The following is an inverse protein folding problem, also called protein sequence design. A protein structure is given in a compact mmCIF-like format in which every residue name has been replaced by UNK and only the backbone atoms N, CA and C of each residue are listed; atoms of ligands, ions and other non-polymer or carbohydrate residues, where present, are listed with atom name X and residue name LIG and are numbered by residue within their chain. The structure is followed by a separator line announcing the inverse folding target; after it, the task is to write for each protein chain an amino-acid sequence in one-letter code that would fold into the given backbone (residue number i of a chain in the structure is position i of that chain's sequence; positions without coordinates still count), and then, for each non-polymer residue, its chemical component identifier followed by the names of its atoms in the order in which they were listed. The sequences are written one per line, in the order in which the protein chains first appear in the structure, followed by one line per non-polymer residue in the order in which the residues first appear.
data_IF_526175113151
#
_entry.id   IF_526175113151
#
_cell.length_a   1.000
_cell.length_b   1.000
_cell.length_c   1.000
_cell.angle_alpha   90.00
_cell.angle_beta   90.00
_cell.angle_gamma   90.00
#
_symmetry.space_group_name_H-M   'P 1'
#
loop_
_entity.id
_entity.type
_entity.pdbx_description
1 polymer ?
#
# COMPACT_ATOMS: atom_id res chain seq x y z
N UNK A 1 2.51 -31.33 5.17
CA UNK A 1 3.06 -29.94 4.20
C UNK A 1 3.30 -28.64 5.69
N UNK A 2 4.55 -28.30 4.98
CA UNK A 2 5.55 -27.58 5.47
C UNK A 2 4.79 -26.23 5.69
N UNK A 3 4.07 -25.55 7.00
CA UNK A 3 3.58 -24.42 7.34
C UNK A 3 4.39 -23.04 7.51
N UNK A 4 4.30 -22.36 6.07
CA UNK A 4 5.24 -21.16 5.60
C UNK A 4 4.98 -19.99 7.24
N UNK A 5 6.28 -19.92 7.16
CA UNK A 5 6.94 -18.83 8.41
C UNK A 5 6.94 -17.36 7.70
N UNK A 6 6.78 -16.73 8.32
CA UNK A 6 7.16 -15.05 7.59
C UNK A 6 7.62 -14.33 8.84
N UNK A 7 8.67 -13.67 8.52
CA UNK A 7 9.01 -12.81 9.76
C UNK A 7 8.80 -11.26 9.98
N UNK A 8 8.36 -10.79 11.03
CA UNK A 8 7.63 -9.62 11.07
C UNK A 8 8.65 -8.56 11.62
N UNK A 9 8.34 -7.04 11.48
CA UNK A 9 9.52 -6.46 11.98
C UNK A 9 8.24 -5.03 12.31
N UNK A 10 8.34 -4.43 13.43
CA UNK A 10 7.27 -3.25 13.54
C UNK A 10 8.39 -1.60 13.01
N UNK A 11 7.89 -0.94 12.34
CA UNK A 11 8.30 0.50 12.11
C UNK A 11 7.51 1.48 12.32
N UNK A 12 7.71 1.95 13.33
CA UNK A 12 7.20 3.62 13.72
C UNK A 12 7.02 3.94 12.48
N UNK A 13 5.60 5.01 12.80
CA UNK A 13 5.68 6.19 11.39
C UNK A 13 4.65 7.36 11.64
N UNK A 14 4.79 8.25 10.64
CA UNK A 14 4.11 9.77 11.07
C UNK A 14 2.29 8.97 11.28
N UNK A 15 2.34 7.82 10.53
CA UNK A 15 0.78 7.56 10.21
C UNK A 15 0.51 6.13 11.33
N UNK A 16 1.38 6.08 12.47
CA UNK A 16 1.20 4.53 13.45
C UNK A 16 2.29 3.84 12.95
N UNK A 17 2.34 2.89 13.81
CA UNK A 17 3.17 1.20 13.69
C UNK A 17 3.01 0.79 12.65
N UNK A 18 3.87 0.81 11.34
CA UNK A 18 3.74 -0.77 10.33
C UNK A 18 4.26 -2.15 10.75
N UNK A 19 3.01 -2.70 10.44
CA UNK A 19 3.60 -4.52 10.93
C UNK A 19 4.31 -4.98 8.98
N UNK A 20 5.20 -4.89 9.48
CA UNK A 20 6.35 -5.26 7.80
C UNK A 20 6.44 -7.01 8.12
N UNK A 21 5.63 -7.38 6.83
CA UNK A 21 5.87 -9.07 7.11
C UNK A 21 6.03 -9.61 5.77
N UNK A 22 7.16 -10.52 5.37
CA UNK A 22 7.74 -11.22 4.37
C UNK A 22 8.52 -12.52 4.96
N UNK A 23 8.58 -13.28 3.77
CA UNK A 23 9.20 -14.53 3.95
C UNK A 23 10.58 -14.12 3.51
N UNK A 24 11.39 -15.30 3.19
CA UNK A 24 12.61 -15.46 2.61
C UNK A 24 12.85 -14.42 1.35
N UNK A 25 11.95 -14.37 0.38
CA UNK A 25 12.38 -13.72 -0.76
C UNK A 25 11.23 -12.57 -1.13
N UNK A 26 10.22 -12.75 -0.56
CA UNK A 26 9.20 -11.63 -1.00
C UNK A 26 8.44 -11.11 0.25
N UNK A 27 8.24 -9.57 -0.13
CA UNK A 27 7.32 -9.22 0.68
C UNK A 27 6.48 -9.54 0.67
N UNK A 28 5.39 -9.64 1.72
CA UNK A 28 3.86 -9.86 1.31
C UNK A 28 2.25 -8.68 1.89
N UNK A 29 3.69 -7.94 3.16
CA UNK A 29 2.70 -6.92 2.69
C UNK A 29 3.56 -5.61 3.97
N UNK A 30 2.78 -4.46 3.95
CA UNK A 30 3.11 -3.16 4.65
C UNK A 30 1.34 -3.21 5.33
N UNK A 31 1.28 -2.81 6.96
CA UNK A 31 -0.06 -2.54 6.97
C UNK A 31 0.05 -1.62 8.13
N UNK A 32 -1.27 -0.48 8.23
CA UNK A 32 -0.73 0.28 9.49
C UNK A 32 -1.47 -0.82 10.62
N UNK A 33 -1.63 -0.68 11.45
CA UNK A 33 -1.60 -1.55 12.80
C UNK A 33 -3.05 -0.88 12.87
N UNK A 34 -4.14 -1.81 13.29
CA UNK A 34 -6.14 -1.84 13.00
C UNK A 34 -6.68 -1.29 11.65
N UNK A 35 -6.00 -0.80 10.60
CA UNK A 35 -6.68 -0.99 9.62
C UNK A 35 -7.33 -2.36 9.23
N UNK A 36 -8.06 -1.72 8.01
CA UNK A 36 -9.18 -2.88 7.10
C UNK A 36 -8.38 -3.52 6.39
N UNK A 37 -8.52 -4.76 6.77
CA UNK A 37 -7.67 -6.25 5.80
C UNK A 37 -5.97 -6.18 6.13
N UNK A 38 -6.07 -5.86 7.45
CA UNK A 38 -4.59 -6.30 7.96
C UNK A 38 -4.52 -7.81 8.42
N UNK A 39 -2.93 -7.77 8.04
CA UNK A 39 -2.60 -8.81 7.73
C UNK A 39 -3.85 -10.14 6.76
N UNK A 40 -3.99 -9.62 5.84
CA UNK A 40 -5.10 -10.14 5.03
C UNK A 40 -4.18 -11.24 3.94
N UNK A 41 -4.55 -12.50 4.19
CA UNK A 41 -3.99 -13.56 2.82
C UNK A 41 -2.88 -14.22 3.82
N UNK A 42 -2.61 -14.15 5.46
CA UNK A 42 -1.48 -14.93 5.99
C UNK A 42 -2.48 -16.10 6.55
N UNK A 43 -3.72 -15.85 6.90
CA UNK A 43 -4.44 -16.98 7.51
C UNK A 43 -3.84 -17.48 8.74
N UNK A 44 -3.58 -18.59 9.23
CA UNK A 44 -3.24 -19.38 10.27
C UNK A 44 -1.50 -19.45 10.09
N UNK A 45 -0.72 -19.19 9.16
CA UNK A 45 0.28 -19.27 8.92
C UNK A 45 1.23 -18.50 10.65
N UNK A 46 2.21 -19.27 10.59
CA UNK A 46 2.87 -18.66 11.45
C UNK A 46 3.62 -17.40 11.31
N UNK A 47 3.65 -16.17 12.43
CA UNK A 47 4.65 -15.02 12.11
C UNK A 47 5.32 -14.99 13.25
N UNK A 48 6.82 -14.37 12.99
CA UNK A 48 7.77 -14.54 14.07
C UNK A 48 8.08 -13.02 13.98
N UNK A 49 8.16 -12.40 15.07
CA UNK A 49 8.95 -11.29 14.76
C UNK A 49 10.45 -11.28 15.22
N UNK A 50 10.93 -10.60 14.31
CA UNK A 50 12.33 -10.91 14.24
C UNK A 50 13.13 -9.42 14.18
N UNK A 51 14.39 -9.10 14.94
CA UNK A 51 15.31 -8.27 15.22
C UNK A 51 15.92 -7.79 13.75
N UNK A 52 16.33 -8.34 12.68
CA UNK A 52 16.79 -8.33 11.43
C UNK A 52 15.97 -9.42 10.42
N UNK A 53 16.39 -8.96 9.24
CA UNK A 53 16.17 -9.44 8.14
C UNK A 53 16.22 -8.57 6.54
N UNK A 54 16.60 -9.43 5.89
CA UNK A 54 16.85 -8.92 4.58
C UNK A 54 15.93 -8.07 3.66
N UNK A 55 15.14 -8.64 3.71
CA UNK A 55 13.98 -8.16 2.77
C UNK A 55 13.17 -7.50 3.63
N UNK A 56 13.35 -7.16 5.04
CA UNK A 56 12.18 -6.11 5.80
C UNK A 56 13.46 -4.96 6.32
N UNK A 57 14.40 -5.36 5.86
CA UNK A 57 15.54 -4.14 6.25
C UNK A 57 15.64 -3.34 5.23
N UNK A 58 15.60 -4.34 3.59
CA UNK A 58 15.48 -2.91 2.63
C UNK A 58 13.99 -2.20 2.50
N UNK A 59 12.99 -3.05 2.82
CA UNK A 59 11.85 -2.08 3.20
C UNK A 59 11.88 -1.16 3.68
N UNK A 60 12.60 -1.60 5.06
CA UNK A 60 12.58 -0.29 6.09
C UNK A 60 13.61 0.97 5.24
N UNK A 61 14.39 0.72 4.47
CA UNK A 61 15.25 2.20 3.81
C UNK A 61 14.54 2.42 3.01
N UNK A 62 13.79 1.65 2.06
CA UNK A 62 12.56 2.08 1.41
C UNK A 62 11.59 3.49 1.97
N UNK A 63 11.26 2.87 3.29
CA UNK A 63 10.21 3.77 4.35
C UNK A 63 11.05 4.71 4.75
N UNK A 64 12.32 4.81 5.38
CA UNK A 64 12.67 6.12 5.69
C UNK A 64 13.12 7.02 4.76
N UNK A 65 13.67 6.70 3.90
CA UNK A 65 13.64 7.33 2.18
C UNK A 65 12.08 8.39 1.94
N UNK A 66 11.39 7.42 2.03
CA UNK A 66 9.93 8.13 1.84
C UNK A 66 9.49 8.99 2.62
N UNK A 67 9.72 9.06 3.88
CA UNK A 67 9.31 9.40 4.87
C UNK A 67 10.35 10.89 5.30
N UNK A 68 11.53 10.25 4.74
CA UNK A 68 12.51 12.08 4.50
C UNK A 68 12.31 12.58 3.87
N UNK A 69 11.15 12.74 2.90
CA UNK A 69 10.49 13.39 1.65
C UNK A 69 11.21 13.40 0.20
N UNK A 70 11.82 12.22 0.24
CA UNK A 70 12.65 11.91 -0.88
C UNK A 70 12.08 11.03 -2.03
N UNK A 71 12.35 10.71 -3.27
CA UNK A 71 11.71 10.36 -3.99
C UNK A 71 12.86 8.75 -4.44
N UNK A 72 12.45 8.01 -5.15
CA UNK A 72 13.04 7.03 -5.01
C UNK A 72 12.72 6.09 -6.13
N UNK A 73 13.19 5.44 -6.72
CA UNK A 73 13.06 4.17 -7.60
C UNK A 73 12.95 2.85 -6.48
N UNK A 74 11.41 1.84 -6.48
CA UNK A 74 10.87 1.02 -5.97
C UNK A 74 10.93 -0.35 -7.04
N UNK A 75 11.89 0.06 -7.80
CA UNK A 75 11.25 -1.33 -9.38
C UNK A 75 11.73 -2.30 -8.83
N UNK A 76 13.02 -2.36 -7.87
CA UNK A 76 13.76 -3.55 -7.08
C UNK A 76 13.10 -3.97 -6.01
N UNK A 77 11.68 -3.28 -5.33
CA UNK A 77 10.98 -3.96 -4.40
C UNK A 77 10.25 -5.06 -4.44
N UNK A 78 10.69 -6.68 -3.86
CA UNK A 78 10.50 -7.87 -3.69
C UNK A 78 9.00 -8.24 -3.43
N UNK A 79 7.88 -7.88 -3.68
CA UNK A 79 6.47 -7.95 -3.66
C UNK A 79 5.77 -9.45 -4.52
N UNK A 80 5.84 -10.34 -3.11
CA UNK A 80 4.97 -11.35 -3.24
C UNK A 80 4.18 -11.67 -4.53
N UNK A 81 4.26 -12.22 -5.09
CA UNK A 81 3.02 -12.82 -6.55
C UNK A 81 1.96 -13.71 -5.47
N UNK A 82 0.94 -12.56 -5.40
CA UNK A 82 -0.27 -12.38 -4.90
C UNK A 82 -1.29 -12.13 -4.97
N UNK A 83 -2.91 -12.08 -4.86
CA UNK A 83 -3.52 -11.57 -5.74
C UNK A 83 -4.22 -12.14 -6.93
N UNK A 84 -5.55 -11.65 -6.80
CA UNK A 84 -6.04 -12.15 -8.45
C UNK A 84 -5.68 -11.84 -9.85
N UNK A 85 -5.94 -11.92 -11.00
CA UNK A 85 -5.24 -11.27 -11.88
C UNK A 85 -5.87 -9.82 -12.18
N UNK A 86 -7.05 -9.47 -11.72
CA UNK A 86 -7.68 -8.14 -11.96
C UNK A 86 -6.85 -7.61 -10.57
N UNK A 87 -6.55 -7.86 -9.09
CA UNK A 87 -6.22 -7.31 -8.32
C UNK A 87 -4.51 -6.57 -8.70
N UNK A 88 -3.94 -7.68 -9.27
CA UNK A 88 -2.28 -7.70 -9.95
C UNK A 88 -2.54 -6.27 -10.85
N UNK A 89 -3.57 -6.68 -11.94
CA UNK A 89 -3.80 -5.40 -12.84
C UNK A 89 -3.63 -4.25 -12.61
N UNK A 90 -4.80 -3.40 -11.25
CA UNK A 90 -4.75 -2.35 -10.39
C UNK A 90 -3.15 -2.00 -9.66
N UNK A 91 -2.85 -3.28 -9.17
CA UNK A 91 -1.73 -3.08 -8.16
C UNK A 91 -0.77 -2.07 -8.80
N UNK A 92 -0.23 -3.22 -10.27
CA UNK A 92 0.71 -2.58 -11.34
C UNK A 92 0.23 -1.18 -11.64
N UNK A 93 -0.70 -0.98 -11.95
CA UNK A 93 -1.05 0.47 -12.43
C UNK A 93 -1.23 1.26 -11.32
N UNK A 94 -1.39 1.17 -9.74
CA UNK A 94 -0.90 1.88 -8.88
C UNK A 94 0.86 2.40 -8.72
N UNK A 95 1.67 1.21 -9.17
CA UNK A 95 2.87 1.85 -9.01
C UNK A 95 3.46 2.41 -9.90
N UNK A 96 2.60 2.90 -10.79
CA UNK A 96 3.31 3.70 -11.73
C UNK A 96 2.54 5.22 -11.73
N UNK A 97 1.91 5.35 -10.68
CA UNK A 97 1.38 6.34 -10.46
C UNK A 97 2.48 7.42 -9.89
N UNK A 98 3.11 8.51 -10.01
CA UNK A 98 4.38 9.38 -9.63
C UNK A 98 4.21 9.73 -8.15
N UNK A 99 5.20 10.32 -7.84
CA UNK A 99 4.84 10.66 -6.17
C UNK A 99 4.35 12.34 -6.19
N UNK A 100 3.85 12.70 -5.21
CA UNK A 100 2.79 13.68 -5.60
C UNK A 100 2.35 13.63 -6.67
N UNK A 101 1.65 12.84 -7.19
CA UNK A 101 0.64 13.05 -8.16
C UNK A 101 -0.37 12.32 -7.63
N UNK A 102 -1.51 12.54 -8.34
CA UNK A 102 -3.20 11.72 -8.03
C UNK A 102 -3.80 11.06 -8.88
N UNK A 103 -4.84 10.21 -8.63
CA UNK A 103 -5.53 9.62 -10.19
C UNK A 103 -6.74 9.36 -9.36
N UNK A 104 -8.03 9.76 -10.31
CA UNK A 104 -8.98 8.73 -9.47
C UNK A 104 -9.73 7.58 -10.40
N UNK A 105 -10.50 7.26 -9.27
CA UNK A 105 -10.47 5.47 -9.48
C UNK A 105 -11.52 5.01 -11.00
N UNK A 106 -12.33 6.34 -11.37
CA UNK A 106 -13.10 6.35 -12.31
C UNK A 106 -11.81 6.76 -13.50
N UNK A 107 -10.82 7.52 -13.32
CA UNK A 107 -9.79 7.15 -14.49
C UNK A 107 -9.12 5.70 -14.63
N UNK A 108 -8.78 5.39 -13.51
CA UNK A 108 -8.41 3.70 -13.86
C UNK A 108 -9.70 3.36 -13.97
N UNK A 109 -10.76 2.84 -13.79
CA UNK A 109 -11.21 2.14 -14.73
C UNK A 109 -11.32 2.39 -16.17
N UNK A 110 -11.01 3.84 -16.54
CA UNK A 110 -11.09 3.74 -18.20
C UNK A 110 -10.04 3.17 -18.28
N UNK A 111 -8.79 3.51 -17.93
CA UNK A 111 -7.54 3.10 -18.49
C UNK A 111 -7.65 1.85 -18.61
N UNK A 112 -8.26 0.89 -17.81
CA UNK A 112 -8.08 -0.62 -17.69
C UNK A 112 -9.12 -0.97 -18.68
N UNK A 113 -9.85 -0.29 -18.50
CA UNK A 113 -11.41 -0.73 -19.81
C UNK A 113 -12.35 -1.52 -18.70
N UNK A 114 -12.63 -1.17 -17.74
CA UNK A 114 -13.44 -2.02 -16.36
C UNK A 114 -14.43 -1.35 -16.28
N UNK A 115 -15.49 -1.50 -16.14
CA UNK A 115 -16.83 -0.74 -16.08
C UNK A 115 -16.90 0.03 -15.12
N UNK A 116 -16.40 -0.70 -14.21
CA UNK A 116 -16.69 -0.53 -12.55
C UNK A 116 -15.54 0.15 -11.84
N UNK A 117 -15.75 1.37 -11.41
CA UNK A 117 -15.11 2.30 -10.70
C UNK A 117 -14.84 1.60 -9.15
N UNK A 118 -16.21 0.81 -8.73
CA UNK A 118 -16.06 0.17 -7.44
C UNK A 118 -15.54 -0.86 -7.41
N UNK A 119 -15.48 -1.67 -8.78
CA UNK A 119 -14.45 -2.81 -8.75
C UNK A 119 -13.16 -1.97 -8.64
N UNK A 120 -12.58 -1.25 -9.12
CA UNK A 120 -11.24 -0.58 -8.93
C UNK A 120 -11.02 -0.38 -7.52
N UNK A 121 -12.21 0.35 -6.50
CA UNK A 121 -11.86 0.69 -5.50
C UNK A 121 -11.81 -0.65 -4.67
N UNK A 122 -12.24 -1.39 -4.78
CA UNK A 122 -12.09 -3.27 -4.04
C UNK A 122 -11.12 -3.31 -4.09
N UNK A 123 -10.51 -3.13 -5.48
CA UNK A 123 -8.96 -4.51 -5.64
C UNK A 123 -7.61 -3.02 -4.61
N UNK A 124 -8.26 -1.43 -4.91
CA UNK A 124 -6.91 -0.38 -4.48
C UNK A 124 -7.42 -0.88 -3.21
N UNK A 125 -8.36 -1.07 -2.31
CA UNK A 125 -8.16 -1.27 -0.37
C UNK A 125 -7.68 -2.86 -0.16
N UNK A 126 -8.01 -3.75 -0.84
CA UNK A 126 -7.36 -4.60 -0.78
C UNK A 126 -5.65 -4.70 -1.15
N UNK A 127 -5.05 -3.70 -1.19
CA UNK A 127 -3.70 -3.82 -1.74
C UNK A 127 -3.21 -3.65 -0.14
N UNK A 128 -2.24 -5.29 -0.64
CA UNK A 128 -1.26 -5.14 0.86
C UNK A 128 -0.05 -4.54 1.32
N UNK A 129 0.83 -3.75 0.39
CA UNK A 129 1.94 -2.80 0.65
C UNK A 129 1.50 -1.36 0.25
N UNK A 130 1.03 -1.21 1.53
CA UNK A 130 0.67 0.45 1.85
C UNK A 130 1.99 1.49 1.56
N UNK A 131 1.75 2.38 1.30
CA UNK A 131 3.03 3.41 0.79
C UNK A 131 3.35 2.93 -0.47
N UNK A 132 4.64 2.14 0.13
CA UNK A 132 5.11 1.62 -1.67
C UNK A 132 4.60 1.38 -2.63
N UNK A 133 3.19 0.70 -2.69
CA UNK A 133 1.98 0.57 -3.55
C UNK A 133 1.24 1.87 -3.28
N UNK A 134 1.20 2.90 -4.26
CA UNK A 134 0.52 4.17 -3.48
C UNK A 134 -0.63 4.02 -3.55
N UNK A 135 -1.55 3.17 -2.87
CA UNK A 135 -3.12 3.29 -3.17
C UNK A 135 -3.60 4.81 -2.63
N UNK A 136 -2.81 5.12 -1.91
CA UNK A 136 -3.07 6.35 -1.00
C UNK A 136 -3.26 7.83 -2.05
N UNK A 137 -2.83 7.25 -3.24
CA UNK A 137 -2.40 8.31 -4.55
C UNK A 137 -3.84 8.29 -5.04
N UNK A 138 -4.90 7.78 -5.22
CA UNK A 138 -6.06 7.40 -5.49
C UNK A 138 -7.26 8.24 -4.82
N UNK A 139 -8.07 8.84 -5.82
CA UNK A 139 -8.86 9.97 -5.25
C UNK A 139 -10.38 9.62 -5.55
N UNK A 140 -11.81 9.95 -5.16
CA UNK A 140 -13.09 10.10 -5.67
C UNK A 140 -13.13 10.97 -6.42
N UNK A 141 -14.28 10.96 -7.23
CA UNK A 141 -14.58 12.06 -8.21
C UNK A 141 -14.34 13.31 -7.63
N UNK A 142 -14.45 14.41 -8.73
CA UNK A 142 -13.54 15.67 -8.73
C UNK A 142 -12.81 15.70 -7.46
N UNK A 143 -11.64 14.47 -7.59
CA UNK A 143 -10.56 14.69 -7.04
C UNK A 143 -11.00 14.74 -4.87
N UNK A 144 -12.13 14.18 -4.72
CA UNK A 144 -12.26 13.83 -3.34
C UNK A 144 -11.44 13.11 -2.41
N UNK A 145 -11.00 13.17 -1.10
CA UNK A 145 -10.54 12.28 -0.79
C UNK A 145 -11.78 11.12 0.02
N UNK A 146 -11.46 10.19 -0.35
CA UNK A 146 -12.22 8.64 -0.25
C UNK A 146 -11.72 7.47 0.51
N UNK A 147 -12.17 7.10 0.77
CA UNK A 147 -11.93 5.51 1.42
C UNK A 147 -10.55 5.01 1.60
N UNK A 148 -9.67 4.71 2.71
CA UNK A 148 -8.47 4.07 2.78
C UNK A 148 -8.53 3.34 3.72
N UNK A 149 -7.73 2.17 3.54
CA UNK A 149 -7.67 0.57 4.93
C UNK A 149 -7.33 1.36 5.89
N UNK A 150 -6.71 2.60 6.03
CA UNK A 150 -6.22 2.57 7.61
C UNK A 150 -6.74 3.63 7.70
N UNK A 151 -7.58 4.55 6.83
CA UNK A 151 -8.33 6.12 7.48
C UNK A 151 -8.13 7.05 6.45
N UNK A 152 -9.04 7.86 6.50
CA UNK A 152 -8.56 8.55 5.55
C UNK A 152 -7.98 10.38 6.06
N UNK A 153 -7.44 10.25 7.29
CA UNK A 153 -6.69 10.87 8.21
C UNK A 153 -5.41 11.04 7.43
N UNK A 154 -4.96 9.17 7.52
CA UNK A 154 -4.00 8.90 7.30
C UNK A 154 -3.64 8.88 5.76
N UNK A 155 -4.72 8.66 4.58
CA UNK A 155 -4.04 9.14 3.24
C UNK A 155 -4.05 10.98 3.10
N UNK A 156 -4.94 11.76 3.74
CA UNK A 156 -4.56 12.87 3.49
C UNK A 156 -3.25 13.11 4.54
N UNK A 157 -2.32 12.63 5.10
CA UNK A 157 -1.40 12.49 5.53
C UNK A 157 -0.37 12.65 4.87
N UNK A 158 -0.45 11.20 4.01
CA UNK A 158 0.87 10.66 3.13
C UNK A 158 0.21 11.67 1.87
N UNK A 159 -0.48 12.25 1.36
CA UNK A 159 -0.59 13.01 0.30
C UNK A 159 -0.02 14.32 0.46
N UNK A 160 -0.42 15.18 1.58
CA UNK A 160 0.25 16.17 2.34
C UNK A 160 1.86 16.00 1.89
N UNK A 161 1.94 14.96 2.88
CA UNK A 161 3.65 15.03 2.61
C UNK A 161 4.43 14.73 1.39
N UNK A 162 3.51 14.28 0.65
CA UNK A 162 4.29 14.55 -1.04
C UNK A 162 3.79 15.80 -1.49
N UNK A 163 2.91 16.25 -1.33
CA UNK A 163 2.64 17.73 -1.55
C UNK A 163 1.47 17.97 -3.18
N UNK A 164 0.85 16.81 -2.55
CA UNK A 164 -0.11 16.48 -3.92
C UNK A 164 -1.03 17.03 -3.12
N UNK A 165 -2.09 17.87 -4.47
CA UNK A 165 -3.86 18.44 -4.13
C UNK A 165 -4.54 17.33 -3.81
N UNK A 166 -5.61 17.90 -3.42
CA UNK A 166 -7.28 16.38 -3.21
C UNK A 166 -7.80 17.37 -2.48
N UNK A 167 -8.93 17.66 -2.84
CA UNK A 167 -10.66 18.12 -2.31
C UNK A 167 -10.96 16.96 -1.06
N UNK A 168 -10.42 17.95 0.16
CA UNK A 168 -11.82 17.43 1.08
C UNK A 168 -12.71 17.76 1.37
N UNK A 169 -13.22 16.50 1.80
CA UNK A 169 -15.31 16.30 2.10
C UNK A 169 -15.60 17.47 2.98
N UNK A 170 -16.23 18.30 2.52
CA UNK A 170 -16.76 19.44 3.32
C UNK A 170 -18.10 18.86 3.99
N UNK A 171 -18.80 18.75 5.24
CA UNK A 171 -19.47 17.92 5.74
C UNK A 171 -20.72 19.11 5.21
#
# INVERSE_FOLDING_TARGET
MKQKKYAKMLYPSPIGTLSLIADKQYLYGIWVQDQTHFERGLGDETIEEVAGHPVLEQVISYLDTYFEGSVQDLSDLPLAPIGTDFEKRVWTYLQAIPYGQTITYGQIAQDLQVASAQAIGGAVGRNPWSILVPCHRVLGLGNRLTGYASGVEKKAWLLQHEGATFQENKK
#
